data_IF_237299641278
#
_entry.id   IF_237299641278
#
_cell.length_a   1.000
_cell.length_b   1.000
_cell.length_c   1.000
_cell.angle_alpha   90.00
_cell.angle_beta   90.00
_cell.angle_gamma   90.00
#
_symmetry.space_group_name_H-M   'P 1'
#
loop_
_entity.id
_entity.type
_entity.pdbx_description
1 polymer ?
#
# COMPACT_ATOMS: atom_id res chain seq x y z
N UNK A 1 -19.46 6.49 -5.89
CA UNK A 1 -19.54 6.94 -5.81
C UNK A 1 -20.12 6.17 -5.40
N UNK A 2 -19.59 5.74 -5.30
CA UNK A 2 -20.04 5.26 -4.99
C UNK A 2 -20.37 4.56 -4.63
N UNK A 3 -20.73 4.35 -4.24
CA UNK A 3 -20.45 3.91 -4.12
C UNK A 3 -20.67 3.15 -4.02
N UNK A 4 -20.14 2.57 -3.87
CA UNK A 4 -19.84 2.29 -4.34
C UNK A 4 -20.02 1.84 -3.78
N UNK A 5 -19.64 1.94 -3.40
CA UNK A 5 -19.59 1.32 -3.72
C UNK A 5 -19.85 0.46 -3.63
N UNK A 6 -19.57 0.39 -3.26
CA UNK A 6 -20.15 -0.51 -3.33
C UNK A 6 -20.10 -0.88 -3.07
N UNK A 7 -19.87 -0.78 -3.23
CA UNK A 7 -20.30 -1.29 -3.08
C UNK A 7 -19.90 -1.79 -2.75
N UNK A 8 -20.34 -1.86 -2.53
CA UNK A 8 -20.87 -2.66 -2.23
C UNK A 8 -20.84 -2.63 -1.87
N UNK A 9 -20.39 -2.67 -2.31
CA UNK A 9 -21.00 -2.97 -2.27
C UNK A 9 -20.97 -4.02 -1.95
N UNK A 10 -21.50 -4.15 -2.28
CA UNK A 10 -21.40 -4.27 -2.00
C UNK A 10 -21.11 -4.86 -1.65
N UNK A 11 -20.95 -5.37 -2.12
CA UNK A 11 -20.96 -5.83 -2.01
C UNK A 11 -21.01 -6.48 -1.56
N UNK A 12 -21.23 -7.05 -1.91
CA UNK A 12 -21.09 -7.60 -2.14
C UNK A 12 -20.69 -8.15 -1.62
N UNK A 13 -20.71 -8.14 -1.64
CA UNK A 13 -20.66 -8.52 -1.66
C UNK A 13 -20.23 -9.21 -1.23
N UNK A 14 -20.10 -9.72 -1.36
CA UNK A 14 -20.04 -9.61 -1.01
C UNK A 14 -19.12 -10.69 -1.38
N UNK A 15 -19.82 -11.16 -1.41
CA UNK A 15 -19.24 -11.49 -1.17
C UNK A 15 -19.10 -12.24 -0.84
N UNK A 16 -19.18 -12.37 -1.26
CA UNK A 16 -18.90 -13.06 -0.46
C UNK A 16 -17.83 -13.22 0.24
N UNK A 17 -17.81 -13.44 -0.23
CA UNK A 17 -17.35 -13.78 0.51
C UNK A 17 -17.13 -14.75 1.64
N UNK A 18 -16.27 -14.89 1.76
CA UNK A 18 -16.37 -15.81 2.72
C UNK A 18 -16.61 -15.24 3.73
N UNK A 19 -16.98 -14.96 4.30
CA UNK A 19 -17.24 -14.43 5.09
C UNK A 19 -17.35 -14.82 6.53
N UNK A 20 -16.51 -15.19 6.57
CA UNK A 20 -16.48 -15.99 7.94
C UNK A 20 -16.54 -14.61 8.55
N UNK A 21 -17.24 -14.41 9.71
CA UNK A 21 -17.10 -13.52 10.31
C UNK A 21 -15.69 -13.30 11.90
N UNK A 22 -15.55 -14.58 11.72
CA UNK A 22 -14.33 -14.39 12.71
C UNK A 22 -13.30 -13.85 11.62
N UNK A 23 -13.15 -13.92 10.89
CA UNK A 23 -12.02 -13.27 9.62
C UNK A 23 -12.05 -12.57 9.09
N UNK A 24 -13.47 -11.68 9.58
CA UNK A 24 -13.37 -10.55 9.55
C UNK A 24 -12.26 -9.33 10.47
N UNK A 25 -12.61 -9.49 11.79
CA UNK A 25 -11.63 -8.78 12.65
C UNK A 25 -10.04 -9.51 12.23
N UNK A 26 -9.66 -10.34 11.80
CA UNK A 26 -8.25 -10.58 11.64
C UNK A 26 -8.06 -9.73 10.29
N UNK A 27 -8.91 -10.07 9.40
CA UNK A 27 -8.66 -9.11 8.37
C UNK A 27 -8.86 -7.70 7.99
N UNK A 28 -9.38 -7.30 9.09
CA UNK A 28 -9.01 -5.73 9.47
C UNK A 28 -7.33 -5.38 10.08
N UNK A 29 -6.89 -6.25 11.18
CA UNK A 29 -5.95 -6.35 11.49
C UNK A 29 -4.72 -6.39 10.10
N UNK A 30 -5.17 -7.27 9.68
CA UNK A 30 -3.96 -7.83 8.37
C UNK A 30 -4.23 -6.85 7.29
N UNK A 31 -5.07 -6.29 6.80
CA UNK A 31 -5.48 -5.06 6.06
C UNK A 31 -4.81 -4.25 6.08
N UNK A 32 -4.12 -3.29 7.53
CA UNK A 32 -3.83 -2.21 8.10
C UNK A 32 -2.67 -2.08 8.18
N UNK A 33 -1.84 -1.79 8.02
CA UNK A 33 0.07 -1.64 8.56
C UNK A 33 -0.59 -0.68 9.94
N UNK A 34 0.24 -1.13 10.94
CA UNK A 34 -0.24 -1.27 12.76
C UNK A 34 0.16 0.08 12.61
N UNK A 35 -0.87 0.73 13.17
CA UNK A 35 -0.88 2.31 13.57
C UNK A 35 1.08 2.88 14.21
N UNK A 36 1.19 1.74 15.10
CA UNK A 36 2.69 2.37 16.01
C UNK A 36 3.47 2.34 15.15
N UNK A 37 3.58 1.49 13.89
CA UNK A 37 5.04 1.63 12.86
C UNK A 37 4.34 2.83 12.04
N UNK A 38 3.19 3.79 11.75
CA UNK A 38 3.02 4.26 10.71
C UNK A 38 3.39 5.87 11.59
N UNK A 39 3.03 5.32 13.03
CA UNK A 39 3.44 6.74 13.79
C UNK A 39 4.98 7.24 14.03
N UNK A 40 5.42 6.34 13.86
CA UNK A 40 7.10 5.87 13.96
C UNK A 40 7.95 6.42 12.55
N UNK A 41 7.04 6.44 11.84
CA UNK A 41 7.43 6.59 10.27
C UNK A 41 7.09 8.10 10.19
N UNK A 42 5.93 8.22 10.40
CA UNK A 42 5.55 9.97 10.51
C UNK A 42 6.77 10.61 11.04
N UNK A 43 6.66 10.36 12.49
CA UNK A 43 7.70 11.11 13.23
C UNK A 43 9.06 11.76 12.60
N UNK A 44 9.55 10.44 11.82
CA UNK A 44 11.06 11.36 10.98
C UNK A 44 10.92 11.80 10.65
N UNK A 45 10.13 12.51 9.70
CA UNK A 45 9.77 14.09 9.25
C UNK A 45 9.36 15.16 10.04
N UNK A 46 9.10 15.17 11.06
CA UNK A 46 8.49 16.24 12.11
C UNK A 46 10.11 16.35 13.31
N UNK A 47 9.65 17.85 13.97
CA UNK A 47 10.46 18.18 14.75
C UNK A 47 10.19 17.06 16.40
N UNK A 48 11.28 16.65 17.36
CA UNK A 48 10.95 16.03 18.37
C UNK A 48 9.83 16.49 18.83
N UNK A 49 9.47 17.78 18.89
CA UNK A 49 8.26 17.68 20.19
C UNK A 49 7.05 17.62 19.09
N UNK A 50 6.90 17.82 17.85
CA UNK A 50 5.59 18.24 17.26
C UNK A 50 4.80 16.67 17.62
N UNK A 51 3.79 16.79 17.47
CA UNK A 51 2.80 15.71 17.80
C UNK A 51 2.05 16.04 16.42
N UNK A 52 1.47 14.42 16.39
CA UNK A 52 0.59 13.94 15.22
C UNK A 52 -0.99 13.73 15.53
N UNK A 53 -1.64 14.11 15.23
CA UNK A 53 -3.36 13.90 15.73
C UNK A 53 -3.61 12.61 15.04
N UNK A 54 -5.06 11.83 16.21
CA UNK A 54 -4.64 10.43 16.17
C UNK A 54 -5.11 10.52 14.53
N UNK A 55 -6.38 11.40 14.42
CA UNK A 55 -7.13 10.83 13.03
C UNK A 55 -6.03 11.35 11.25
N UNK A 56 -5.02 11.64 11.99
CA UNK A 56 -4.24 12.08 10.65
C UNK A 56 -3.02 10.51 10.63
N UNK A 57 -3.02 10.24 11.74
CA UNK A 57 -2.29 9.00 11.53
C UNK A 57 -3.20 7.76 11.23
N UNK A 58 -4.26 7.94 11.55
CA UNK A 58 -5.73 6.96 10.67
C UNK A 58 -5.89 6.91 9.55
N UNK A 59 -5.53 8.53 8.79
CA UNK A 59 -5.94 8.66 7.67
C UNK A 59 -4.77 8.17 6.57
N UNK A 60 -3.50 8.41 7.11
CA UNK A 60 -2.24 7.89 6.64
C UNK A 60 -1.95 6.38 6.28
N UNK A 61 -2.53 5.58 7.35
CA UNK A 61 -2.92 4.10 7.52
C UNK A 61 -3.76 3.76 6.48
N UNK A 62 -4.65 4.11 6.49
CA UNK A 62 -5.86 3.66 5.43
C UNK A 62 -5.40 4.02 3.92
N UNK A 63 -4.21 5.20 3.68
CA UNK A 63 -3.63 5.50 2.72
C UNK A 63 -3.07 4.82 2.07
N UNK A 64 -2.15 4.47 3.20
CA UNK A 64 -0.56 3.41 2.86
C UNK A 64 -1.36 1.78 2.22
N UNK A 65 -2.45 1.74 2.65
CA UNK A 65 -3.18 0.05 2.57
C UNK A 65 -3.62 0.12 1.08
N UNK A 66 -4.72 1.56 0.98
CA UNK A 66 -5.18 1.51 -0.66
C UNK A 66 -4.03 1.55 -1.60
N UNK A 67 -2.79 2.26 -1.01
CA UNK A 67 -1.65 2.65 -1.94
C UNK A 67 -0.97 1.36 -2.48
N UNK A 68 -0.93 0.56 -1.86
CA UNK A 68 -0.04 -0.78 -1.72
C UNK A 68 -0.86 -1.32 -1.95
N UNK A 69 -2.25 -1.87 -2.04
CA UNK A 69 -2.95 -2.59 -2.96
C UNK A 69 -3.56 -1.78 -4.43
N UNK A 70 -3.66 -0.91 -4.66
CA UNK A 70 -3.53 -0.38 -6.08
C UNK A 70 -1.94 -0.40 -6.74
N UNK A 71 -0.80 0.00 -6.22
CA UNK A 71 0.37 -0.54 -7.41
C UNK A 71 0.49 -2.03 -7.61
N UNK A 72 0.18 -2.85 -6.58
CA UNK A 72 0.15 -4.06 -6.71
C UNK A 72 -0.99 -4.41 -7.26
N UNK A 73 -1.89 -3.85 -7.71
CA UNK A 73 -2.60 -4.82 -8.62
C UNK A 73 -2.37 -4.54 -9.70
N UNK A 74 -1.92 -2.73 -9.93
CA UNK A 74 -1.51 -2.39 -11.22
C UNK A 74 -0.25 -3.15 -11.70
N UNK A 75 0.37 -3.30 -10.97
CA UNK A 75 1.90 -4.28 -11.71
C UNK A 75 1.16 -5.87 -11.69
N UNK A 76 0.68 -6.22 -11.31
CA UNK A 76 0.01 -7.40 -11.29
C UNK A 76 -0.84 -7.27 -12.40
N UNK A 77 -1.28 -6.51 -13.26
CA UNK A 77 -1.89 -6.73 -14.52
C UNK A 77 -0.69 -6.53 -15.53
N UNK A 78 0.31 -6.04 -14.94
CA UNK A 78 1.64 -6.12 -16.25
C UNK A 78 2.52 -7.06 -16.39
N UNK A 79 2.41 -8.32 -15.13
CA UNK A 79 2.96 -9.28 -15.15
C UNK A 79 1.47 -10.77 -15.78
N UNK A 80 0.11 -10.11 -15.53
CA UNK A 80 -0.38 -11.09 -16.58
C UNK A 80 0.08 -10.91 -17.98
N UNK A 81 -0.12 -10.05 -18.48
CA UNK A 81 0.04 -9.51 -20.10
C UNK A 81 1.18 -10.22 -20.19
N UNK A 82 2.01 -9.95 -19.36
CA UNK A 82 4.16 -10.86 -19.41
C UNK A 82 3.70 -12.18 -19.31
N UNK A 83 2.79 -13.11 -18.68
CA UNK A 83 2.53 -14.20 -18.59
C UNK A 83 3.83 -14.76 -17.14
N UNK A 84 4.24 -13.81 -16.34
CA UNK A 84 4.53 -13.96 -15.39
C UNK A 84 4.08 -14.15 -14.44
N UNK A 85 4.35 -14.86 -13.09
CA UNK A 85 3.49 -14.60 -11.76
C UNK A 85 4.64 -14.48 -10.97
N UNK A 86 5.80 -13.52 -10.52
CA UNK A 86 6.18 -12.93 -9.98
C UNK A 86 6.33 -11.61 -9.99
N UNK A 87 5.35 -10.37 -9.13
CA UNK A 87 6.22 -9.09 -9.15
C UNK A 87 7.32 -8.38 -8.52
N UNK A 88 8.00 -7.72 -9.64
CA UNK A 88 9.67 -7.62 -8.70
C UNK A 88 9.51 -6.01 -9.04
N UNK A 89 10.49 -5.65 -8.09
CA UNK A 89 10.35 -4.08 -7.83
C UNK A 89 10.63 -3.13 -9.27
N UNK A 90 10.80 -3.56 -10.45
CA UNK A 90 10.86 -2.83 -11.78
C UNK A 90 9.19 -2.44 -12.13
N UNK A 91 8.68 -3.86 -11.57
CA UNK A 91 7.03 -3.73 -11.86
C UNK A 91 6.56 -3.01 -11.31
N UNK A 92 6.93 -2.51 -9.71
CA UNK A 92 5.90 -1.75 -9.15
C UNK A 92 6.60 -0.20 -9.66
N UNK A 93 7.79 0.24 -9.73
CA UNK A 93 8.06 1.19 -9.98
C UNK A 93 7.18 1.47 -11.31
N UNK A 94 7.09 0.82 -12.40
CA UNK A 94 6.14 0.89 -13.72
C UNK A 94 4.93 1.04 -13.46
N UNK A 95 4.17 0.92 -11.90
CA UNK A 95 3.23 0.52 -11.70
C UNK A 95 2.80 2.24 -11.02
N UNK A 96 3.80 2.43 -10.27
CA UNK A 96 3.73 3.90 -9.73
C UNK A 96 3.94 5.12 -11.33
N UNK A 97 4.56 5.08 -12.02
CA UNK A 97 4.60 5.31 -13.37
C UNK A 97 3.31 5.78 -13.63
N UNK A 98 2.43 4.71 -13.94
CA UNK A 98 1.65 4.65 -14.56
C UNK A 98 0.09 5.46 -13.70
N UNK A 99 0.66 5.29 -12.51
CA UNK A 99 -0.46 5.72 -12.04
C UNK A 99 -0.50 7.18 -11.57
N UNK A 100 0.89 7.69 -12.31
CA UNK A 100 0.72 9.36 -11.50
C UNK A 100 2.25 9.64 -10.92
N UNK A 101 3.30 8.86 -10.38
CA UNK A 101 3.80 8.83 -9.12
C UNK A 101 5.14 8.93 -9.42
N UNK A 102 5.51 8.97 -10.87
CA UNK A 102 7.02 9.46 -11.69
C UNK A 102 7.77 10.09 -10.78
N UNK A 103 7.24 11.10 -10.32
CA UNK A 103 8.32 11.93 -9.65
C UNK A 103 8.83 11.06 -7.98
N UNK A 104 8.47 10.08 -7.84
CA UNK A 104 8.82 9.39 -6.69
C UNK A 104 10.40 8.32 -7.49
N UNK A 105 10.22 7.80 -8.77
CA UNK A 105 10.39 6.74 -8.97
C UNK A 105 12.27 6.90 -8.89
N UNK A 106 12.66 7.77 -9.17
CA UNK A 106 14.56 8.20 -9.12
C UNK A 106 14.95 8.37 -7.67
N UNK A 107 14.15 9.06 -6.94
CA UNK A 107 14.18 8.70 -5.69
C UNK A 107 14.33 7.41 -4.71
N UNK A 108 13.53 6.61 -5.16
CA UNK A 108 13.06 5.39 -5.20
C UNK A 108 14.58 4.19 -5.77
N UNK A 109 14.69 4.77 -7.05
CA UNK A 109 15.44 4.27 -7.52
C UNK A 109 17.01 4.20 -6.93
N UNK A 110 17.51 4.69 -6.42
CA UNK A 110 18.35 5.61 -5.76
C UNK A 110 18.35 4.35 -4.42
N UNK A 111 17.35 4.89 -3.83
CA UNK A 111 17.22 4.20 -2.67
C UNK A 111 17.75 2.75 -2.73
N UNK A 112 17.07 2.32 -3.58
CA UNK A 112 17.17 0.13 -3.80
C UNK A 112 18.45 0.06 -4.02
N UNK A 113 18.98 0.98 -4.94
CA UNK A 113 20.26 0.57 -5.20
C UNK A 113 21.23 1.03 -4.32
N UNK A 114 21.42 1.66 -3.22
CA UNK A 114 22.09 2.29 -2.07
C UNK A 114 21.73 0.57 -1.32
N UNK A 115 20.23 0.17 -1.17
CA UNK A 115 20.30 -1.15 -0.10
C UNK A 115 20.76 -1.78 -0.21
N UNK A 116 20.82 -2.19 -2.28
CA UNK A 116 21.71 -3.22 -2.53
C UNK A 116 22.95 -3.07 -2.42
N UNK A 117 23.59 -2.87 -2.38
CA UNK A 117 25.30 -2.04 -2.23
C UNK A 117 25.80 -2.63 -0.79
N UNK A 118 24.55 -1.78 0.15
CA UNK A 118 24.56 -2.74 1.99
C UNK A 118 24.87 -3.65 1.51
N UNK A 119 23.53 -4.65 1.01
CA UNK A 119 23.75 -5.97 1.47
C UNK A 119 24.68 -6.63 0.81
N UNK A 120 25.53 -5.96 0.06
CA UNK A 120 26.14 -6.75 -0.53
C UNK A 120 27.75 -6.68 0.40
N UNK A 121 27.92 -5.83 1.49
CA UNK A 121 28.89 -5.85 2.39
C UNK A 121 28.76 -6.60 3.67
#
# INVERSE_FOLDING_TARGET
>A
MAEAPASPGGGSHESGVDPSPRSSNVREQDRFFPIANISRIMKKGLPADDKIAKDAKETVQECVSEFISLITSEANDKCQREKRKTVNDDDLLWAMATLGFEDYIEPLKSYLTYTERLSCL
#
